data_IF_982498099674
#
_entry.id   IF_982498099674
#
_cell.length_a   1.000
_cell.length_b   1.000
_cell.length_c   1.000
_cell.angle_alpha   90.00
_cell.angle_beta   90.00
_cell.angle_gamma   90.00
#
_symmetry.space_group_name_H-M   'P 1'
#
loop_
_entity.id
_entity.type
_entity.pdbx_description
1 polymer ?
#
# COMPACT_ATOMS: atom_id res chain seq x y z
N UNK A 1 1.13 -18.66 6.93
CA UNK A 1 0.99 -17.90 7.93
C UNK A 1 1.95 -16.40 6.86
N UNK A 2 0.70 -15.28 6.58
CA UNK A 2 1.09 -14.33 5.68
C UNK A 2 2.76 -14.00 6.35
N UNK A 3 4.02 -13.45 6.24
CA UNK A 3 4.29 -12.47 6.82
C UNK A 3 4.51 -11.40 6.90
N UNK A 4 4.06 -10.47 8.19
CA UNK A 4 4.12 -9.04 7.96
C UNK A 4 4.93 -9.08 7.01
N UNK A 5 4.85 -7.35 6.14
CA UNK A 5 5.50 -6.69 5.62
C UNK A 5 6.43 -6.13 6.96
N UNK A 6 7.84 -6.37 7.42
CA UNK A 6 8.83 -5.17 7.99
C UNK A 6 8.01 -3.65 7.15
N UNK A 7 8.50 -2.84 8.02
CA UNK A 7 8.41 -1.23 8.30
C UNK A 7 10.08 -0.92 8.28
N UNK A 8 10.51 -1.34 7.18
CA UNK A 8 12.06 -0.85 6.72
C UNK A 8 12.17 0.73 5.76
N UNK A 9 13.48 0.98 5.99
CA UNK A 9 13.70 2.10 4.82
C UNK A 9 13.41 1.66 3.42
N UNK A 10 14.38 0.43 3.03
CA UNK A 10 14.20 -0.51 1.78
C UNK A 10 12.46 -0.13 1.55
N UNK A 11 11.87 -0.88 1.84
CA UNK A 11 10.49 -0.92 1.86
C UNK A 11 9.61 0.05 1.77
N UNK A 12 10.03 0.91 2.45
CA UNK A 12 9.36 2.41 2.12
C UNK A 12 10.13 2.89 1.04
N UNK A 13 11.34 3.14 0.87
CA UNK A 13 11.83 3.75 -0.78
C UNK A 13 11.05 3.11 -1.43
N UNK A 14 11.35 1.70 -1.65
CA UNK A 14 10.12 1.34 -3.06
C UNK A 14 8.71 1.33 -3.06
N UNK A 15 8.05 1.63 -1.53
CA UNK A 15 6.98 2.28 -1.91
C UNK A 15 6.72 3.38 -2.40
N UNK A 16 7.54 4.13 -2.25
CA UNK A 16 7.86 5.92 -2.74
C UNK A 16 7.37 5.73 -4.51
N UNK A 17 8.15 4.82 -4.86
CA UNK A 17 8.30 4.71 -6.20
C UNK A 17 7.24 3.88 -6.86
N UNK A 18 6.78 3.22 -5.95
CA UNK A 18 5.54 2.21 -6.65
C UNK A 18 4.00 3.00 -6.39
N UNK A 19 3.90 3.33 -5.11
CA UNK A 19 2.79 3.57 -4.46
C UNK A 19 2.55 5.15 -4.46
N UNK A 20 3.87 5.85 -4.84
CA UNK A 20 3.90 7.46 -5.13
C UNK A 20 3.06 7.72 -6.59
N UNK A 21 2.95 6.50 -7.46
CA UNK A 21 2.15 6.44 -8.82
C UNK A 21 1.20 6.18 -8.65
N UNK A 22 0.56 5.47 -7.91
CA UNK A 22 -0.70 4.77 -7.68
C UNK A 22 -1.71 5.60 -7.73
N UNK A 23 -2.61 5.25 -9.05
CA UNK A 23 -3.61 6.22 -9.27
C UNK A 23 -4.47 6.62 -7.65
N UNK A 24 -4.72 5.19 -7.22
CA UNK A 24 -6.14 4.96 -5.82
C UNK A 24 -5.42 6.06 -5.34
N UNK A 25 -4.06 6.13 -4.65
CA UNK A 25 -3.28 6.51 -3.51
C UNK A 25 -3.17 8.61 -4.03
N UNK A 26 -2.54 8.51 -5.09
CA UNK A 26 -2.62 9.78 -5.69
C UNK A 26 -3.65 10.80 -5.75
N UNK A 27 -5.17 9.95 -6.49
CA UNK A 27 -6.19 10.80 -6.84
C UNK A 27 -6.87 11.33 -5.45
N UNK A 28 -7.09 10.17 -4.24
CA UNK A 28 -7.53 10.65 -3.16
C UNK A 28 -6.40 10.80 -1.92
N UNK A 29 -5.39 11.44 -2.36
CA UNK A 29 -4.86 12.28 -1.68
C UNK A 29 -4.16 11.43 -0.26
N UNK A 30 -4.04 10.44 -0.62
CA UNK A 30 -3.71 9.89 0.76
C UNK A 30 -2.38 9.78 1.31
N UNK A 31 -1.38 10.55 0.84
CA UNK A 31 -0.13 11.09 1.58
C UNK A 31 -0.60 12.29 2.41
N UNK A 32 -1.90 12.32 3.03
CA UNK A 32 -2.31 13.90 3.61
C UNK A 32 -2.91 13.09 4.98
N UNK A 33 -3.09 11.27 4.88
CA UNK A 33 -3.67 10.58 5.65
C UNK A 33 -3.03 9.96 6.40
N UNK A 34 -3.15 9.07 7.63
CA UNK A 34 -2.20 8.23 8.50
C UNK A 34 -2.57 7.01 7.32
N UNK A 35 -1.46 6.10 7.47
CA UNK A 35 -0.33 6.07 7.62
C UNK A 35 0.64 6.86 6.78
N UNK A 36 -0.10 7.28 5.66
CA UNK A 36 0.32 8.28 4.86
C UNK A 36 0.98 7.51 4.02
N UNK A 37 1.73 6.30 3.80
CA UNK A 37 2.40 5.38 3.08
C UNK A 37 2.45 4.56 3.24
N UNK A 38 3.30 3.20 3.13
CA UNK A 38 3.50 1.94 3.19
C UNK A 38 2.38 0.92 4.03
N UNK A 39 1.04 0.58 3.11
CA UNK A 39 -0.36 0.36 3.61
C UNK A 39 0.04 -0.90 4.37
N UNK A 40 0.63 -1.69 3.54
CA UNK A 40 1.17 -3.24 3.33
C UNK A 40 1.82 -3.73 4.50
N UNK A 41 2.44 -2.71 5.40
CA UNK A 41 3.34 -2.90 6.49
C UNK A 41 2.67 -1.92 7.48
N UNK A 42 1.95 -1.00 7.18
CA UNK A 42 1.60 -0.11 8.43
C UNK A 42 0.25 -0.37 8.72
N UNK A 43 -0.65 -0.98 7.68
CA UNK A 43 -2.32 -0.96 7.51
C UNK A 43 -2.98 0.06 6.87
N UNK A 44 -4.11 0.20 6.48
CA UNK A 44 -5.17 0.50 6.07
C UNK A 44 -5.11 1.42 6.34
N UNK A 45 -5.73 2.95 5.24
CA UNK A 45 -5.74 4.44 5.62
C UNK A 45 -6.74 4.38 6.30
N UNK A 46 -6.77 5.53 7.59
CA UNK A 46 -7.67 6.20 8.10
C UNK A 46 -8.97 6.62 7.56
N UNK A 47 -8.70 6.98 6.32
CA UNK A 47 -9.97 7.64 5.55
C UNK A 47 -10.47 6.34 5.01
N UNK A 48 -11.97 6.71 5.25
CA UNK A 48 -13.18 5.87 5.06
C UNK A 48 -13.98 6.14 3.83
N UNK A 49 -13.58 6.93 2.70
CA UNK A 49 -14.18 7.43 2.09
C UNK A 49 -13.11 7.53 0.19
N UNK A 50 -11.76 6.67 0.80
CA UNK A 50 -11.22 6.71 -0.71
C UNK A 50 -12.14 5.97 -2.04
N UNK A 51 -11.88 6.28 -3.06
CA UNK A 51 -12.43 5.45 -4.21
C UNK A 51 -11.31 4.26 -4.91
N UNK A 52 -12.04 3.96 -5.71
CA UNK A 52 -11.09 2.91 -6.21
C UNK A 52 -10.86 3.48 -7.78
N UNK A 53 -9.70 3.74 -7.51
CA UNK A 53 -9.15 4.40 -8.99
C UNK A 53 -7.92 3.60 -10.07
N UNK A 54 -7.91 2.32 -9.86
CA UNK A 54 -6.59 1.27 -10.04
C UNK A 54 -5.72 1.34 -9.19
N UNK A 55 -4.71 0.26 -8.84
CA UNK A 55 -3.71 -0.26 -8.24
C UNK A 55 -2.42 -0.84 -8.96
N UNK A 56 -1.35 -0.19 -8.46
CA UNK A 56 -0.06 -1.50 -8.79
C UNK A 56 0.33 -2.02 -7.96
N UNK A 57 -0.19 -2.24 -6.49
CA UNK A 57 0.02 -2.97 -5.70
C UNK A 57 0.56 -4.32 -5.91
N UNK A 58 -0.16 -5.23 -6.75
CA UNK A 58 0.60 -6.34 -7.37
C UNK A 58 1.60 -6.37 -8.09
N UNK A 59 2.26 -5.36 -9.32
CA UNK A 59 3.51 -5.76 -9.57
C UNK A 59 4.57 -4.73 -8.15
N UNK A 60 4.41 -4.17 -7.49
CA UNK A 60 5.26 -3.47 -6.14
C UNK A 60 6.45 -4.89 -6.23
N UNK A 61 7.65 -4.18 -5.94
CA UNK A 61 8.45 -5.63 -5.68
C UNK A 61 8.29 -5.84 -3.53
N UNK A 62 7.99 -5.22 -3.32
CA UNK A 62 7.71 -5.61 -1.74
C UNK A 62 6.62 -6.80 -1.82
N UNK A 63 5.16 -6.41 -2.52
CA UNK A 63 4.06 -7.08 -2.82
C UNK A 63 4.56 -8.50 -3.10
N UNK A 64 5.44 -8.74 -4.29
CA UNK A 64 5.75 -9.85 -5.17
C UNK A 64 6.65 -10.93 -3.46
N UNK A 65 7.67 -10.08 -3.35
CA UNK A 65 9.01 -10.47 -2.20
C UNK A 65 8.20 -11.40 -1.05
N UNK A 66 6.76 -10.71 -0.39
CA UNK A 66 5.99 -10.94 0.32
C UNK A 66 4.84 -12.01 0.36
N UNK A 67 4.91 -12.24 -1.21
CA UNK A 67 3.86 -13.30 -1.74
C UNK A 67 1.97 -12.37 -1.51
N UNK A 68 2.21 -11.25 -1.38
CA UNK A 68 0.57 -10.44 -0.86
C UNK A 68 -0.34 -10.62 -1.97
N UNK A 69 -1.96 -10.85 -1.46
CA UNK A 69 -2.52 -10.82 -2.24
C UNK A 69 -3.72 -9.78 -2.12
N UNK A 70 -4.32 -9.87 -2.93
CA UNK A 70 -5.64 -9.02 -3.33
C UNK A 70 -5.61 -7.28 -3.31
N UNK A 71 -4.08 -6.85 -2.95
CA UNK A 71 -3.77 -5.42 -3.89
C UNK A 71 -4.80 -4.23 -3.00
N UNK A 72 -4.73 -3.17 -3.19
CA UNK A 72 -5.53 -1.88 -2.87
C UNK A 72 -5.12 -1.99 -1.37
N UNK A 73 -3.65 -2.18 -0.72
CA UNK A 73 -3.94 -2.36 0.62
C UNK A 73 -3.69 -1.39 1.30
N UNK A 74 -4.02 0.27 0.56
CA UNK A 74 -4.92 1.10 1.28
C UNK A 74 -6.39 1.14 1.67
N UNK A 75 -7.13 0.67 1.19
CA UNK A 75 -8.26 0.24 1.14
C UNK A 75 -8.72 -1.14 2.05
N UNK A 76 -8.11 -2.46 1.75
CA UNK A 76 -8.03 -3.27 2.06
C UNK A 76 -7.04 -4.15 2.56
N UNK A 77 -7.03 -4.50 4.06
CA UNK A 77 -5.94 -5.24 4.57
C UNK A 77 -5.08 -6.37 3.61
N UNK A 78 -4.24 -6.41 3.44
CA UNK A 78 -3.33 -7.16 2.83
C UNK A 78 -3.06 -8.81 3.52
N UNK A 79 -3.80 -8.76 4.59
CA UNK A 79 -3.79 -9.92 5.29
C UNK A 79 -4.93 -11.06 5.62
N UNK A 80 -6.04 -10.44 4.87
CA UNK A 80 -6.85 -11.13 4.84
C UNK A 80 -7.15 -12.40 3.73
#
# INVERSE_FOLDING_TARGET
MMMRVPDTEENYEICMQYCGNCPTFRENRLKESEPHMLFCARGISVRTDPDNKGCNCLDCPVAKKYDLKGGWFCIHPPWE
#
